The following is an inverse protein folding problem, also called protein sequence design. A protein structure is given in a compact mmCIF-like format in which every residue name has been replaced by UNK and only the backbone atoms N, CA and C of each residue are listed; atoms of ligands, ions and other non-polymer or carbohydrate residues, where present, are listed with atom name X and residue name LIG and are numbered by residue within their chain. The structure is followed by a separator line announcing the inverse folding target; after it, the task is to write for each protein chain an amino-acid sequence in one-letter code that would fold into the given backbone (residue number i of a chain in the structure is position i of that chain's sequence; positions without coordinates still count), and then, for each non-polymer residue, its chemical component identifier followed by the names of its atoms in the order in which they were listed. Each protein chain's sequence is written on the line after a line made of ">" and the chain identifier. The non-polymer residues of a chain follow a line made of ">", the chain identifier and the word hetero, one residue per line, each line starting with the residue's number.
data_IF_438474066185
#
_entry.id   IF_438474066185
#
_cell.length_a   1.000
_cell.length_b   1.000
_cell.length_c   1.000
_cell.angle_alpha   90.00
_cell.angle_beta   90.00
_cell.angle_gamma   90.00
#
_symmetry.space_group_name_H-M   'P 1'
#
loop_
_entity.id
_entity.type
_entity.pdbx_description
1 polymer ?
#
# COMPACT_ATOMS: atom_id res chain seq x y z
N UNK A 1 6.74 6.92 2.17
CA UNK A 1 6.95 5.87 1.46
C UNK A 1 7.51 4.91 1.48
N UNK A 2 7.82 3.17 2.36
CA UNK A 2 8.89 2.85 2.88
C UNK A 2 8.57 1.17 2.72
N UNK A 3 8.12 0.59 3.47
CA UNK A 3 7.38 -0.58 4.07
C UNK A 3 6.32 -0.54 4.61
N UNK A 4 5.57 -1.54 4.31
CA UNK A 4 4.03 -2.00 4.89
C UNK A 4 4.24 -2.88 5.42
N UNK A 5 4.86 -2.82 7.38
CA UNK A 5 4.87 -3.22 7.99
C UNK A 5 3.26 -4.41 8.47
N UNK A 6 2.51 -4.11 8.28
CA UNK A 6 1.03 -4.46 8.18
C UNK A 6 0.69 -5.70 7.02
N UNK A 7 1.15 -5.00 5.86
CA UNK A 7 1.34 -6.16 4.29
C UNK A 7 2.41 -7.17 4.54
N UNK A 8 3.47 -6.77 5.44
CA UNK A 8 4.03 -8.02 5.11
C UNK A 8 3.63 -9.05 5.96
N UNK A 9 2.88 -8.68 7.23
CA UNK A 9 2.65 -10.06 8.23
C UNK A 9 1.60 -10.10 8.03
N UNK A 10 0.52 -9.54 7.53
CA UNK A 10 -0.93 -10.21 7.47
C UNK A 10 -1.34 -10.23 5.59
N UNK A 11 -0.31 -10.00 4.74
CA UNK A 11 -0.42 -10.59 3.24
C UNK A 11 -1.74 -9.55 2.43
N UNK A 12 -2.61 -10.12 2.49
CA UNK A 12 -4.23 -10.30 1.87
C UNK A 12 -5.35 -9.89 2.46
N UNK A 13 -5.17 -10.03 4.04
CA UNK A 13 -6.00 -9.58 4.71
C UNK A 13 -6.08 -8.26 4.71
N UNK A 14 -5.16 -7.63 4.81
CA UNK A 14 -4.69 -5.58 4.67
C UNK A 14 -5.35 -5.09 3.57
N UNK A 15 -5.57 -5.33 2.12
CA UNK A 15 -6.11 -4.72 1.65
C UNK A 15 -7.97 -5.35 1.65
N UNK A 16 -8.15 -6.30 2.25
CA UNK A 16 -9.51 -6.57 2.48
C UNK A 16 -10.05 -6.04 3.84
N UNK A 17 -9.28 -5.34 5.01
CA UNK A 17 -10.21 -4.59 5.86
C UNK A 17 -9.79 -2.99 5.34
N UNK A 18 -8.60 -2.98 4.57
CA UNK A 18 -8.93 -1.38 3.57
C UNK A 18 -9.92 -1.03 2.38
N UNK A 19 -11.16 -2.43 2.81
CA UNK A 19 -11.98 -2.21 1.77
C UNK A 19 -11.19 -1.99 0.08
N UNK A 20 -10.10 -2.58 -0.36
CA UNK A 20 -9.27 -2.95 -1.33
C UNK A 20 -9.71 -3.71 -2.21
N UNK A 21 -11.04 -4.82 -2.45
CA UNK A 21 -11.26 -5.99 -2.91
C UNK A 21 -10.01 -6.34 -4.28
N UNK A 22 -10.00 -4.88 -5.47
CA UNK A 22 -8.91 -5.82 -6.40
C UNK A 22 -8.07 -5.96 -6.26
N UNK A 23 -7.57 -5.06 -5.24
CA UNK A 23 -5.67 -5.39 -4.84
C UNK A 23 -5.61 -6.90 -3.87
N UNK A 24 -6.68 -7.19 -3.12
CA UNK A 24 -7.02 -8.18 -2.66
C UNK A 24 -6.92 -9.72 -3.25
N UNK A 25 -7.79 -9.52 -3.77
CA UNK A 25 -7.89 -10.54 -4.70
C UNK A 25 -6.45 -11.33 -5.82
N UNK A 26 -5.61 -9.76 -5.96
CA UNK A 26 -4.87 -10.38 -6.66
C UNK A 26 -3.46 -10.37 -5.63
N UNK A 27 -3.39 -9.91 -4.51
CA UNK A 27 -2.57 -10.55 -3.17
C UNK A 27 -3.13 -12.23 -3.07
N UNK A 28 -4.27 -12.60 -2.93
CA UNK A 28 -4.80 -13.87 -2.44
C UNK A 28 -4.26 -14.58 -3.97
N UNK A 29 -4.00 -14.83 -5.28
CA UNK A 29 -3.79 -15.31 -5.91
C UNK A 29 -2.14 -15.46 -6.10
N UNK A 30 -1.37 -14.14 -6.21
CA UNK A 30 0.16 -14.65 -6.43
C UNK A 30 0.63 -14.65 -4.86
N UNK A 31 -0.22 -14.35 -3.60
CA UNK A 31 0.76 -15.05 -2.47
C UNK A 31 0.25 -16.98 -2.26
N UNK A 32 -1.06 -17.50 -2.94
CA UNK A 32 -1.21 -18.96 -3.22
C UNK A 32 0.16 -19.40 -4.32
N UNK A 33 0.72 -18.56 -4.91
CA UNK A 33 1.40 -19.33 -6.53
C UNK A 33 3.08 -18.93 -5.44
N UNK A 34 3.25 -17.80 -4.47
CA UNK A 34 4.66 -17.53 -3.98
C UNK A 34 4.58 -18.76 -2.73
N UNK A 35 3.65 -19.32 -1.81
CA UNK A 35 3.73 -19.49 -0.57
C UNK A 35 3.80 -18.36 0.64
N UNK A 36 3.67 -17.13 0.40
CA UNK A 36 3.61 -16.16 1.22
C UNK A 36 4.55 -15.08 0.60
N UNK A 37 5.58 -15.58 0.26
CA UNK A 37 7.18 -14.98 -0.15
C UNK A 37 6.77 -13.36 -0.81
N UNK A 38 5.92 -13.49 -1.59
CA UNK A 38 5.16 -12.01 -1.89
C UNK A 38 5.00 -10.78 -1.29
N UNK A 39 4.75 -11.45 0.09
CA UNK A 39 4.47 -10.56 0.99
C UNK A 39 5.09 -9.59 0.93
N UNK A 40 6.64 -10.03 0.91
CA UNK A 40 7.57 -9.04 1.16
C UNK A 40 8.01 -7.86 -0.21
N UNK A 41 7.48 -8.50 -1.31
CA UNK A 41 8.02 -7.53 -2.25
C UNK A 41 6.33 -6.94 -2.14
N UNK A 42 4.97 -6.95 -1.63
CA UNK A 42 3.67 -6.58 -1.93
C UNK A 42 4.01 -5.34 -0.74
N UNK A 43 4.40 -5.38 0.42
CA UNK A 43 4.75 -3.96 1.66
C UNK A 43 5.67 -3.18 0.79
N UNK A 44 6.41 -3.20 0.30
CA UNK A 44 6.49 -1.93 -0.71
C UNK A 44 5.61 -1.35 -1.86
N UNK A 45 5.61 -2.81 -2.54
CA UNK A 45 4.18 -2.22 -3.63
C UNK A 45 2.76 -1.54 -3.44
N UNK A 46 2.46 -2.19 -2.59
CA UNK A 46 0.95 -2.14 -2.03
C UNK A 46 0.71 -0.54 -1.25
N UNK A 47 2.01 -0.58 -0.50
CA UNK A 47 1.46 0.40 0.67
C UNK A 47 2.21 2.35 -0.55
N UNK A 48 2.53 2.04 -1.27
CA UNK A 48 2.95 3.08 -2.14
C UNK A 48 1.41 3.43 -2.78
N UNK A 49 0.89 2.20 -3.98
CA UNK A 49 -0.13 2.07 -4.11
C UNK A 49 -1.03 2.35 -3.57
N UNK A 50 -2.00 2.22 -2.53
CA UNK A 50 -2.37 2.48 -1.72
C UNK A 50 -2.55 4.20 -1.41
N UNK A 51 -1.67 4.58 -0.54
CA UNK A 51 -1.75 5.77 -0.57
C UNK A 51 -1.85 6.92 -1.72
N UNK A 52 -1.51 6.27 -3.00
CA UNK A 52 -1.31 7.49 -4.20
C UNK A 52 -2.95 7.54 -4.55
N UNK A 53 -3.85 6.23 -4.63
CA UNK A 53 -4.95 6.22 -3.99
C UNK A 53 -5.71 7.33 -3.46
N UNK A 54 -5.47 7.22 -2.41
CA UNK A 54 -5.69 8.07 -1.01
C UNK A 54 -5.31 9.22 -1.42
N UNK A 55 -4.49 10.02 -2.16
CA UNK A 55 -4.23 11.34 -2.71
C UNK A 55 -5.04 11.65 -3.75
N UNK A 56 -5.28 10.59 -4.85
CA UNK A 56 -6.13 10.71 -6.08
C UNK A 56 -7.44 11.07 -5.54
N UNK A 57 -7.95 10.54 -4.39
CA UNK A 57 -9.41 9.96 -3.87
C UNK A 57 -9.91 12.03 -2.70
N UNK A 58 -8.65 12.70 -2.80
CA UNK A 58 -8.71 13.83 -2.60
C UNK A 58 -8.45 13.85 -0.82
N UNK A 59 -7.91 13.01 0.06
CA UNK A 59 -7.14 13.09 1.48
C UNK A 59 -5.86 13.74 1.21
N UNK A 60 -5.67 14.04 1.97
CA UNK A 60 -4.46 15.34 2.31
C UNK A 60 -3.67 13.83 3.19
N UNK A 61 -2.38 14.08 3.31
CA UNK A 61 -1.14 13.95 4.61
C UNK A 61 -1.81 14.58 5.66
N UNK A 62 -1.87 13.96 6.92
CA UNK A 62 -2.22 14.16 8.01
C UNK A 62 -1.21 14.91 8.60
N UNK A 63 -0.07 14.50 8.36
CA UNK A 63 1.58 15.19 8.82
C UNK A 63 1.96 15.90 7.78
N UNK A 64 3.24 17.44 8.33
CA UNK A 64 3.88 18.11 7.55
C UNK A 64 5.34 17.16 7.52
N UNK A 65 5.42 15.91 7.81
CA UNK A 65 6.90 14.98 7.50
C UNK A 65 5.99 14.75 6.47
N UNK A 66 5.16 13.57 6.55
CA UNK A 66 4.27 13.06 5.18
C UNK A 66 4.21 13.83 4.07
N UNK A 67 3.70 14.90 4.16
CA UNK A 67 3.57 16.03 3.21
C UNK A 67 4.95 16.21 2.62
N UNK A 68 5.75 16.82 3.34
CA UNK A 68 7.27 16.90 2.63
C UNK A 68 8.09 15.89 1.82
N UNK A 69 7.52 14.64 2.31
CA UNK A 69 8.04 13.62 1.93
C UNK A 69 7.11 13.23 0.15
N UNK A 70 5.80 13.53 0.03
CA UNK A 70 4.98 13.88 -1.27
C UNK A 70 5.66 14.64 -2.21
N UNK A 71 5.24 16.04 -1.70
CA UNK A 71 6.41 17.28 -1.91
C UNK A 71 7.66 16.68 -2.59
N UNK A 72 8.70 16.06 -1.85
CA UNK A 72 9.71 15.86 -2.92
C UNK A 72 9.83 14.87 -4.04
N UNK A 73 8.61 14.01 -3.59
CA UNK A 73 8.59 13.06 -4.66
C UNK A 73 7.74 13.28 -6.03
N UNK A 74 6.88 14.59 -5.81
CA UNK A 74 6.26 15.54 -7.15
C UNK A 74 4.99 14.69 -7.18
N UNK A 75 4.27 14.12 -5.76
CA UNK A 75 2.95 13.27 -6.06
C UNK A 75 2.28 14.50 -5.34
N UNK A 76 2.66 15.38 -5.08
CA UNK A 76 1.47 16.34 -4.26
C UNK A 76 2.58 18.05 -3.94
N UNK A 77 1.18 19.22 -4.93
CA UNK A 77 1.97 20.57 -5.03
C UNK A 77 2.67 21.15 -3.62
#
# INVERSE_FOLDING_TARGET
>A
MGFSWTTFFFGFFVPIIRGDVKWAIVMVVVTLFTFGLSNIVFAFIYNKQYTTKLLESGYEPTDEYSRGILRSRGMIA
#
